data_IF_270591540059
#
_entry.id   IF_270591540059
#
_cell.length_a   1.000
_cell.length_b   1.000
_cell.length_c   1.000
_cell.angle_alpha   90.00
_cell.angle_beta   90.00
_cell.angle_gamma   90.00
#
_symmetry.space_group_name_H-M   'P 1'
#
loop_
_entity.id
_entity.type
_entity.pdbx_description
1 polymer ?
#
# COMPACT_ATOMS: atom_id res chain seq x y z
N UNK A 1 -3.75 -4.42 20.24
CA UNK A 1 -3.13 -5.49 18.96
C UNK A 1 -1.38 -5.61 19.34
N UNK A 2 -0.43 -6.96 18.89
CA UNK A 2 0.98 -6.90 19.31
C UNK A 2 1.29 -6.26 18.00
N UNK A 3 2.64 -5.97 17.92
CA UNK A 3 3.14 -5.91 17.23
C UNK A 3 3.84 -7.18 16.41
N UNK A 4 3.82 -8.23 17.02
CA UNK A 4 3.44 -9.48 16.26
C UNK A 4 2.68 -9.72 15.33
N UNK A 5 1.44 -9.63 15.83
CA UNK A 5 0.26 -10.02 15.04
C UNK A 5 0.01 -8.83 13.85
N UNK A 6 0.33 -7.34 14.38
CA UNK A 6 0.36 -6.52 12.83
C UNK A 6 1.55 -6.72 11.88
N UNK A 7 2.73 -7.32 12.63
CA UNK A 7 3.51 -7.96 11.48
C UNK A 7 3.20 -9.59 10.49
N UNK A 8 2.58 -10.42 11.24
CA UNK A 8 1.91 -11.74 10.90
C UNK A 8 1.10 -11.39 9.92
N UNK A 9 0.23 -10.17 9.93
CA UNK A 9 -0.64 -9.94 9.18
C UNK A 9 -0.17 -9.16 7.80
N UNK A 10 0.75 -8.41 8.30
CA UNK A 10 1.37 -7.62 6.94
C UNK A 10 1.90 -8.27 6.01
N UNK A 11 2.81 -9.20 6.55
CA UNK A 11 3.88 -10.94 5.83
C UNK A 11 2.33 -11.53 5.50
N UNK A 12 1.51 -11.89 5.91
CA UNK A 12 0.26 -12.29 5.37
C UNK A 12 -0.23 -11.73 4.07
N UNK A 13 -0.41 -10.50 3.74
CA UNK A 13 -0.97 -9.96 3.10
C UNK A 13 0.28 -9.24 2.06
N UNK A 14 1.09 -9.46 2.28
CA UNK A 14 2.58 -9.44 1.21
C UNK A 14 2.09 -11.12 0.65
N UNK A 15 2.53 -12.00 0.87
CA UNK A 15 2.30 -13.57 0.56
C UNK A 15 0.79 -13.54 -0.66
N UNK A 16 0.04 -13.48 -0.01
CA UNK A 16 -1.59 -13.51 -0.64
C UNK A 16 -1.25 -12.64 -2.51
N UNK A 17 -0.80 -11.34 -1.82
CA UNK A 17 -0.74 -10.58 -3.46
C UNK A 17 0.62 -11.13 -3.87
N UNK A 18 1.46 -11.82 -3.54
CA UNK A 18 2.28 -12.53 -4.81
C UNK A 18 1.97 -13.84 -5.01
N UNK A 19 1.26 -14.72 -4.28
CA UNK A 19 0.80 -15.70 -4.53
C UNK A 19 -0.66 -15.95 -6.02
N UNK A 20 -1.28 -15.19 -5.18
CA UNK A 20 -2.45 -14.48 -6.55
C UNK A 20 -1.66 -13.86 -7.49
N UNK A 21 -0.74 -13.32 -7.85
CA UNK A 21 -0.21 -12.83 -8.97
C UNK A 21 0.79 -14.41 -9.57
N UNK A 22 1.27 -14.51 -8.48
CA UNK A 22 1.98 -15.59 -10.05
C UNK A 22 0.72 -16.84 -10.24
N UNK A 23 -0.06 -17.26 -9.60
CA UNK A 23 -1.49 -17.76 -10.28
C UNK A 23 -1.97 -17.17 -11.19
N UNK A 24 -2.56 -15.96 -11.73
CA UNK A 24 -3.22 -15.40 -12.91
C UNK A 24 -1.50 -14.97 -13.95
N UNK A 25 -0.84 -14.99 -13.74
CA UNK A 25 0.24 -14.79 -14.50
C UNK A 25 0.72 -16.00 -15.12
N UNK A 26 0.93 -17.71 -14.59
CA UNK A 26 0.92 -18.74 -15.01
C UNK A 26 -0.36 -19.02 -15.83
N UNK A 27 -1.67 -18.64 -15.57
CA UNK A 27 -2.91 -18.63 -16.15
C UNK A 27 -2.69 -18.17 -17.86
N UNK A 28 -2.58 -16.56 -17.57
CA UNK A 28 -2.42 -16.15 -18.79
C UNK A 28 -0.74 -16.82 -19.60
N UNK A 29 0.10 -17.39 -19.70
CA UNK A 29 1.04 -17.97 -20.30
C UNK A 29 0.32 -19.01 -20.83
N UNK A 30 -0.02 -19.77 -19.77
CA UNK A 30 -0.47 -20.69 -20.23
C UNK A 30 -2.25 -20.80 -21.43
N UNK A 31 -2.32 -20.05 -21.77
CA UNK A 31 -3.98 -19.23 -22.42
C UNK A 31 -3.13 -18.96 -23.78
N UNK A 32 -2.19 -18.10 -23.16
CA UNK A 32 -1.11 -17.45 -24.82
C UNK A 32 -0.60 -18.85 -25.14
N UNK A 33 -0.08 -19.60 -24.95
CA UNK A 33 0.80 -20.63 -25.30
C UNK A 33 -0.29 -21.35 -26.38
N UNK A 34 -1.48 -22.46 -25.89
CA UNK A 34 -2.68 -22.31 -26.12
C UNK A 34 -3.18 -21.25 -27.61
N UNK A 35 -3.20 -20.77 -27.49
CA UNK A 35 -3.67 -19.82 -28.44
C UNK A 35 -2.52 -19.24 -29.85
N UNK A 36 -1.53 -19.73 -29.55
CA UNK A 36 -0.40 -19.80 -30.67
C UNK A 36 -0.35 -20.78 -31.84
N UNK A 37 -1.32 -21.98 -30.75
CA UNK A 37 -1.69 -23.34 -31.62
C UNK A 37 -3.00 -22.88 -32.90
N UNK A 38 -3.93 -22.15 -32.25
CA UNK A 38 -5.11 -21.91 -32.84
C UNK A 38 -5.39 -20.53 -33.45
N UNK A 39 -4.90 -20.82 -34.36
CA UNK A 39 -4.50 -19.97 -35.39
C UNK A 39 -6.14 -18.95 -36.44
N UNK A 40 -6.88 -19.20 -35.72
CA UNK A 40 -8.78 -18.53 -36.02
C UNK A 40 -9.64 -17.72 -35.20
N UNK A 41 -9.44 -17.85 -34.37
CA UNK A 41 -10.54 -17.05 -33.27
C UNK A 41 -9.64 -15.50 -32.79
N UNK A 42 -9.48 -14.42 -33.45
CA UNK A 42 -8.42 -13.10 -32.63
C UNK A 42 -9.82 -12.08 -31.89
N UNK A 43 -10.87 -12.28 -31.74
CA UNK A 43 -11.52 -11.00 -31.24
C UNK A 43 -11.86 -11.04 -29.86
N UNK A 44 -12.79 -12.01 -28.96
CA UNK A 44 -12.72 -12.45 -28.17
C UNK A 44 -11.82 -12.56 -27.14
N UNK A 45 -10.34 -12.62 -27.31
CA UNK A 45 -9.68 -13.03 -26.33
C UNK A 45 -8.43 -11.59 -25.94
N UNK A 46 -8.70 -10.75 -27.29
CA UNK A 46 -8.54 -9.31 -26.89
C UNK A 46 -8.95 -8.32 -25.92
N UNK A 47 -10.21 -8.60 -25.93
CA UNK A 47 -10.90 -7.89 -24.44
C UNK A 47 -10.95 -8.69 -23.16
N UNK A 48 -10.67 -9.74 -23.07
CA UNK A 48 -9.75 -10.23 -21.37
C UNK A 48 -8.76 -9.95 -21.69
N UNK A 49 -7.57 -9.78 -22.24
CA UNK A 49 -6.51 -8.71 -21.85
C UNK A 49 -6.52 -7.13 -22.23
N UNK A 50 -7.46 -6.71 -22.68
CA UNK A 50 -7.89 -5.40 -22.17
C UNK A 50 -8.15 -5.13 -20.77
N UNK A 51 -9.04 -5.97 -20.14
CA UNK A 51 -9.73 -5.69 -18.83
C UNK A 51 -8.93 -6.47 -18.03
N UNK A 52 -7.60 -7.17 -18.13
CA UNK A 52 -6.69 -6.88 -17.28
C UNK A 52 -5.24 -6.13 -17.04
N UNK A 53 -5.52 -5.51 -17.32
CA UNK A 53 -4.16 -4.32 -17.88
C UNK A 53 -4.78 -2.85 -16.41
N UNK A 54 -6.14 -2.76 -16.15
CA UNK A 54 -5.98 -1.67 -15.51
C UNK A 54 -6.00 -2.65 -13.96
N UNK A 55 -6.21 -3.86 -13.76
CA UNK A 55 -6.20 -4.95 -12.77
C UNK A 55 -4.87 -5.03 -12.38
N UNK A 56 -3.97 -5.32 -13.48
CA UNK A 56 -2.65 -4.89 -13.46
C UNK A 56 -1.57 -4.03 -12.11
N UNK A 57 -2.54 -2.52 -12.97
CA UNK A 57 -2.05 -1.10 -12.01
C UNK A 57 -2.08 -1.01 -10.45
N UNK A 58 -3.36 -1.37 -10.41
CA UNK A 58 -4.12 -2.00 -9.13
C UNK A 58 -3.26 -2.54 -8.16
N UNK A 59 -2.59 -3.62 -8.74
CA UNK A 59 -1.97 -4.54 -8.03
C UNK A 59 -0.90 -4.28 -7.91
N UNK A 60 -0.37 -3.74 -8.47
CA UNK A 60 0.93 -3.45 -8.12
C UNK A 60 1.38 -1.92 -6.93
N UNK A 61 0.74 -0.99 -7.47
CA UNK A 61 0.21 -0.30 -6.37
C UNK A 61 -0.49 -0.64 -5.05
N UNK A 62 -0.90 -1.84 -4.95
CA UNK A 62 -1.45 -2.73 -3.43
C UNK A 62 0.03 -3.07 -2.93
N UNK A 63 1.11 -3.70 -3.85
CA UNK A 63 1.72 -4.35 -3.60
C UNK A 63 3.08 -3.46 -3.22
N UNK A 64 3.49 -2.17 -3.79
CA UNK A 64 4.44 -1.10 -3.80
C UNK A 64 3.79 -1.17 -2.19
N UNK A 65 2.91 -0.44 -1.72
CA UNK A 65 2.50 0.00 -0.60
C UNK A 65 2.33 -0.38 0.47
N UNK A 66 2.24 -2.16 0.45
CA UNK A 66 2.61 -3.19 1.48
C UNK A 66 4.01 -3.39 1.35
N UNK A 67 4.59 -3.94 0.70
CA UNK A 67 6.07 -3.88 0.27
C UNK A 67 7.08 -2.55 1.38
N UNK A 68 6.66 -0.98 0.48
CA UNK A 68 7.30 0.13 1.64
C UNK A 68 7.03 0.00 2.99
N UNK A 69 5.79 -0.34 3.38
CA UNK A 69 5.52 -0.49 4.31
C UNK A 69 6.27 -1.74 5.35
N UNK A 70 5.83 -3.05 5.29
CA UNK A 70 6.97 -3.97 5.78
C UNK A 70 8.75 -3.43 6.01
N UNK A 71 8.92 -3.07 4.73
CA UNK A 71 10.38 -1.99 5.02
C UNK A 71 10.53 -1.29 6.03
N UNK A 72 9.72 -0.30 5.98
CA UNK A 72 9.65 0.96 6.94
C UNK A 72 9.86 0.11 8.47
N UNK A 73 9.29 -0.82 8.83
CA UNK A 73 8.83 -1.24 10.13
C UNK A 73 10.06 -2.44 10.45
N UNK A 74 10.22 -3.09 9.82
CA UNK A 74 11.31 -3.97 9.54
C UNK A 74 12.50 -3.42 9.83
N UNK A 75 12.82 -2.45 8.91
CA UNK A 75 14.61 -2.21 8.85
C UNK A 75 14.45 -0.82 9.48
N UNK A 76 13.88 0.19 9.09
CA UNK A 76 13.90 1.62 9.78
C UNK A 76 13.33 1.47 11.32
N UNK A 77 12.29 0.48 12.15
CA UNK A 77 11.86 0.73 12.97
C UNK A 77 12.43 -0.46 13.70
N UNK A 78 12.48 -1.57 13.81
CA UNK A 78 12.79 -2.31 14.63
C UNK A 78 14.03 -2.96 14.59
N UNK A 79 14.87 -2.80 13.28
CA UNK A 79 16.36 -3.19 13.44
C UNK A 79 16.84 -2.20 13.78
N UNK A 80 16.50 -0.62 13.76
CA UNK A 80 17.08 0.26 14.24
C UNK A 80 17.11 0.86 15.96
N UNK A 81 16.03 0.66 16.21
CA UNK A 81 15.84 0.31 17.42
C UNK A 81 16.23 -0.57 18.41
N UNK A 82 16.65 -2.49 17.74
CA UNK A 82 16.74 -3.06 18.23
C UNK A 82 18.55 -2.90 18.88
N UNK A 83 19.36 -2.03 17.50
CA UNK A 83 20.70 -1.78 17.51
C UNK A 83 20.89 -0.93 18.61
N UNK A 84 20.19 0.18 19.35
CA UNK A 84 19.64 0.87 20.03
C UNK A 84 19.94 0.49 21.56
N UNK A 85 19.24 -0.55 21.60
CA UNK A 85 18.76 -1.46 22.87
C UNK A 85 20.41 -2.53 23.07
N UNK A 86 20.64 -3.12 22.34
CA UNK A 86 21.47 -3.67 22.02
C UNK A 86 23.04 -3.07 22.25
N UNK A 87 23.14 -1.61 21.91
CA UNK A 87 24.07 -0.92 22.83
C UNK A 87 23.86 -0.80 23.44
N UNK A 88 22.88 -0.22 24.38
CA UNK A 88 22.95 -0.56 25.61
C UNK A 88 22.85 -1.56 26.83
N UNK A 89 22.56 -2.53 26.33
CA UNK A 89 22.98 -4.03 26.93
C UNK A 89 24.46 -3.86 27.16
N UNK A 90 24.84 -3.92 25.75
CA UNK A 90 26.52 -4.24 26.16
C UNK A 90 27.33 -3.48 27.05
N UNK A 91 26.90 -1.90 26.96
CA UNK A 91 27.69 -1.06 27.98
C UNK A 91 26.86 -1.17 29.49
N UNK A 92 25.80 -1.15 30.24
CA UNK A 92 25.27 -1.46 31.41
C UNK A 92 25.57 -2.10 32.09
N UNK A 93 25.90 -2.09 33.34
CA UNK A 93 26.50 -2.89 34.29
C UNK A 93 25.39 -2.51 35.40
N UNK A 94 24.15 -1.99 35.17
CA UNK A 94 22.72 -2.24 35.91
C UNK A 94 21.80 -2.43 35.39
N UNK A 95 21.13 -3.24 36.11
CA UNK A 95 19.75 -4.03 35.57
C UNK A 95 18.16 -3.17 35.75
N UNK A 96 18.65 -2.19 36.92
CA UNK A 96 17.50 -1.45 36.84
C UNK A 96 16.78 -0.55 35.72
N UNK A 97 18.42 -0.21 35.26
CA UNK A 97 18.80 0.83 34.02
C UNK A 97 18.30 -0.01 32.41
N UNK A 98 18.89 -1.28 32.86
CA UNK A 98 18.15 -1.81 31.53
C UNK A 98 16.87 -2.10 31.33
N UNK A 99 16.15 -2.26 32.31
CA UNK A 99 14.76 -2.58 32.15
C UNK A 99 13.84 -1.61 31.42
N UNK A 100 14.73 -0.35 31.90
CA UNK A 100 13.99 0.93 31.60
C UNK A 100 14.40 1.39 30.26
N UNK A 101 15.01 0.88 29.40
CA UNK A 101 16.21 1.36 28.34
C UNK A 101 14.74 -0.27 27.17
N UNK A 102 14.28 -1.42 28.34
CA UNK A 102 13.65 -2.00 27.30
C UNK A 102 12.22 -1.82 27.04
N UNK A 103 11.77 -1.24 27.71
CA UNK A 103 10.37 -0.58 27.96
C UNK A 103 10.17 0.52 27.01
N UNK A 104 11.39 1.33 27.28
CA UNK A 104 11.52 2.79 26.05
C UNK A 104 11.53 2.19 24.33
N UNK A 105 12.48 0.96 24.08
CA UNK A 105 12.46 0.20 23.17
C UNK A 105 11.11 -0.37 22.74
N UNK A 106 10.14 -0.88 23.66
CA UNK A 106 8.93 -1.17 22.93
C UNK A 106 7.83 -0.29 22.99
N UNK A 107 7.98 0.75 24.08
CA UNK A 107 7.10 1.64 23.57
C UNK A 107 7.70 2.63 22.33
N UNK A 108 8.54 3.08 22.04
CA UNK A 108 9.51 2.95 20.28
C UNK A 108 8.82 2.59 19.41
N UNK A 109 8.89 0.92 19.78
CA UNK A 109 8.70 0.22 18.68
C UNK A 109 6.88 0.40 18.25
N UNK A 110 6.48 0.80 19.20
CA UNK A 110 4.39 0.51 19.44
C UNK A 110 4.38 2.41 18.64
N UNK A 111 4.94 3.05 18.81
CA UNK A 111 4.60 4.84 18.49
C UNK A 111 5.57 4.46 17.10
N UNK A 112 6.95 4.56 16.38
CA UNK A 112 7.16 4.72 15.71
C UNK A 112 6.34 3.68 14.32
N UNK A 113 5.86 2.57 14.98
CA UNK A 113 4.83 1.76 13.73
C UNK A 113 3.35 1.99 13.85
N UNK A 114 3.13 3.42 14.36
CA UNK A 114 1.79 3.78 14.68
C UNK A 114 0.75 3.33 14.56
N UNK A 115 1.07 2.00 15.66
CA UNK A 115 0.50 1.22 16.11
C UNK A 115 -0.83 1.46 17.62
N UNK A 116 0.05 3.21 18.57
CA UNK A 116 -0.84 4.12 18.97
C UNK A 116 -1.63 5.24 18.38
N UNK A 117 -1.75 5.26 17.12
CA UNK A 117 -2.54 5.82 16.33
C UNK A 117 -3.95 5.61 16.24
N UNK A 118 -4.87 5.30 16.74
CA UNK A 118 -6.21 4.41 16.45
C UNK A 118 -6.53 5.11 14.93
N UNK A 119 -6.35 5.73 14.30
CA UNK A 119 -6.57 6.42 12.64
C UNK A 119 -6.03 5.71 11.46
N UNK A 120 -4.34 5.40 11.81
CA UNK A 120 -3.40 5.14 11.01
C UNK A 120 -3.55 3.57 11.32
N UNK A 121 -4.04 2.59 12.44
CA UNK A 121 -3.83 1.32 12.57
C UNK A 121 -5.12 0.92 11.83
N UNK A 122 -5.83 1.93 11.80
CA UNK A 122 -7.80 1.52 11.43
C UNK A 122 -7.65 1.67 9.80
N UNK A 123 -6.40 2.73 9.04
CA UNK A 123 -6.66 2.71 7.95
C UNK A 123 -5.68 1.79 7.35
N UNK A 124 -4.79 1.65 7.38
CA UNK A 124 -3.74 0.29 7.51
C UNK A 124 -4.21 -1.21 7.67
N UNK A 125 -4.92 -1.46 8.54
CA UNK A 125 -6.02 -2.75 8.84
C UNK A 125 -6.87 -2.75 7.97
N UNK A 126 -7.88 -1.69 7.14
CA UNK A 126 -8.37 -1.64 6.31
C UNK A 126 -8.03 -1.67 4.98
N UNK A 127 -6.57 -1.37 4.71
CA UNK A 127 -5.73 -1.47 3.61
C UNK A 127 -5.62 -2.92 3.21
N UNK A 128 -4.85 -3.59 3.96
CA UNK A 128 -4.75 -5.03 4.31
C UNK A 128 -5.49 -5.84 3.79
N UNK A 129 -6.92 -5.31 4.32
CA UNK A 129 -8.17 -5.94 3.88
C UNK A 129 -8.88 -5.61 2.65
N UNK A 130 -8.43 -4.90 1.92
CA UNK A 130 -8.87 -4.35 0.44
C UNK A 130 -8.06 -5.47 -0.30
N UNK A 131 -6.19 -5.84 0.40
CA UNK A 131 -5.33 -6.11 -1.04
C UNK A 131 -6.18 -7.54 -0.34
N UNK A 132 -6.51 -7.99 0.45
CA UNK A 132 -6.68 -9.48 0.51
C UNK A 132 -8.03 -10.04 -0.10
N UNK A 133 -9.21 -9.04 -0.44
CA UNK A 133 -10.67 -9.17 -0.85
C UNK A 133 -10.15 -8.99 -2.54
N UNK A 134 -9.39 -7.99 -3.11
CA UNK A 134 -8.88 -8.23 -4.16
C UNK A 134 -8.34 -9.71 -4.17
N UNK A 135 -7.15 -10.14 -3.66
CA UNK A 135 -6.79 -11.21 -4.53
C UNK A 135 -7.87 -12.33 -4.29
N UNK A 136 -8.76 -12.60 -3.47
CA UNK A 136 -9.96 -13.42 -3.72
C UNK A 136 -10.70 -12.87 -4.77
N UNK A 137 -11.26 -12.11 -5.54
CA UNK A 137 -12.12 -11.78 -6.37
C UNK A 137 -11.11 -11.86 -7.85
N UNK A 138 -10.42 -11.41 -7.78
CA UNK A 138 -9.21 -12.11 -8.92
C UNK A 138 -8.81 -13.70 -9.38
N UNK A 139 -8.70 -14.46 -8.01
CA UNK A 139 -8.52 -16.24 -8.11
C UNK A 139 -10.31 -16.52 -8.50
N UNK A 140 -11.27 -15.81 -8.11
CA UNK A 140 -12.75 -16.39 -8.63
C UNK A 140 -13.20 -15.47 -9.53
N UNK A 141 -12.64 -14.74 -10.78
CA UNK A 141 -12.74 -13.94 -11.61
C UNK A 141 -13.23 -14.67 -13.25
N UNK A 142 -14.21 -16.34 -12.53
CA UNK A 142 -14.55 -16.79 -14.13
C UNK A 142 -15.94 -16.73 -14.25
N UNK A 143 -16.68 -15.86 -12.86
CA UNK A 143 -18.35 -15.43 -12.79
C UNK A 143 -18.45 -13.73 -13.23
N UNK A 144 -19.06 -13.63 -14.49
CA UNK A 144 -19.14 -12.23 -14.95
C UNK A 144 -19.57 -10.71 -14.10
N UNK A 145 -19.90 -11.56 -13.55
CA UNK A 145 -20.85 -10.66 -12.30
C UNK A 145 -19.79 -10.04 -11.10
N UNK A 146 -19.03 -10.06 -10.96
CA UNK A 146 -17.60 -9.74 -10.26
C UNK A 146 -16.97 -8.17 -10.63
N UNK A 147 -17.41 -7.90 -11.48
CA UNK A 147 -16.77 -6.41 -11.92
C UNK A 147 -16.92 -5.33 -11.05
N UNK A 148 -18.22 -5.35 -10.59
CA UNK A 148 -18.95 -3.65 -9.97
C UNK A 148 -17.99 -4.13 -8.67
N UNK A 149 -17.83 -5.54 -7.59
CA UNK A 149 -17.20 -5.50 -6.08
C UNK A 149 -15.74 -5.35 -6.80
N UNK A 150 -15.09 -5.34 -7.51
CA UNK A 150 -13.54 -5.20 -7.84
C UNK A 150 -13.36 -3.92 -8.00
N UNK A 151 -14.23 -2.89 -8.79
CA UNK A 151 -14.30 -1.50 -9.07
C UNK A 151 -14.62 -0.96 -7.85
N UNK A 152 -15.31 -1.31 -6.67
CA UNK A 152 -15.67 -0.53 -5.65
C UNK A 152 -14.39 -1.43 -4.60
N UNK A 153 -13.68 -2.26 -4.41
CA UNK A 153 -12.10 -2.60 -3.73
C UNK A 153 -10.70 -1.50 -4.82
N UNK A 154 -11.02 -1.13 -5.82
CA UNK A 154 -10.52 -0.10 -6.45
C UNK A 154 -10.24 0.84 -6.10
N UNK A 155 -11.45 1.58 -5.94
CA UNK A 155 -11.91 3.18 -5.22
C UNK A 155 -11.80 3.06 -4.16
N UNK A 156 -11.99 2.30 -3.17
CA UNK A 156 -12.18 2.56 -1.81
C UNK A 156 -10.42 2.46 -0.87
N UNK A 157 -9.45 1.17 -2.02
CA UNK A 157 -8.31 1.76 -1.66
C UNK A 157 -7.53 2.59 -2.15
N UNK A 158 -8.32 3.53 -3.21
CA UNK A 158 -7.31 4.33 -3.59
C UNK A 158 -7.58 5.81 -2.50
N UNK A 159 -9.11 5.40 -2.50
CA UNK A 159 -9.22 6.52 -1.19
C UNK A 159 -8.91 6.14 -0.21
N UNK A 160 -8.46 5.11 0.75
CA UNK A 160 -8.30 4.75 1.54
C UNK A 160 -6.17 5.23 1.62
N UNK A 161 -5.68 5.05 0.53
CA UNK A 161 -3.81 5.30 0.81
C UNK A 161 -4.08 6.36 -0.04
N UNK A 162 -4.95 7.22 0.00
CA UNK A 162 -4.64 8.97 -0.11
C UNK A 162 -4.42 9.96 1.41
N UNK A 163 -5.51 9.22 1.69
CA UNK A 163 -5.88 9.32 2.91
C UNK A 163 -4.72 9.22 3.91
N UNK A 164 -4.12 7.93 4.26
CA UNK A 164 -2.78 7.26 4.84
C UNK A 164 -1.94 8.23 4.34
N UNK A 165 -1.54 8.90 3.14
CA UNK A 165 -0.82 9.20 2.52
C UNK A 165 -0.72 10.65 3.30
N UNK A 166 -2.27 11.77 3.51
CA UNK A 166 -2.37 13.10 3.47
C UNK A 166 -1.89 12.72 5.12
N UNK A 167 -2.37 12.48 5.90
CA UNK A 167 -1.98 12.54 7.66
C UNK A 167 -0.59 11.46 8.05
N UNK A 168 0.15 10.87 7.23
CA UNK A 168 1.32 10.77 7.27
C UNK A 168 2.40 11.80 6.66
N UNK A 169 1.63 12.84 5.28
CA UNK A 169 2.76 13.96 5.39
C UNK A 169 2.14 15.20 6.04
N UNK A 170 1.38 14.99 7.28
CA UNK A 170 0.68 15.86 7.73
C UNK A 170 1.58 16.63 8.90
N UNK A 171 2.24 18.19 9.25
CA UNK A 171 3.14 18.32 9.90
C UNK A 171 3.69 18.02 11.27
N UNK A 172 2.66 17.28 11.82
CA UNK A 172 2.68 17.02 13.21
C UNK A 172 3.49 15.40 13.28
N UNK A 173 3.87 15.00 12.30
CA UNK A 173 4.26 13.75 12.13
C UNK A 173 6.06 13.84 11.62
N UNK A 174 5.99 14.44 10.72
CA UNK A 174 7.06 14.74 9.74
C UNK A 174 8.26 15.61 10.69
N UNK A 175 7.37 16.62 11.59
CA UNK A 175 8.63 17.21 12.71
C UNK A 175 8.94 16.74 13.97
N UNK A 176 8.25 15.75 13.98
CA UNK A 176 8.05 14.97 15.53
C UNK A 176 9.47 14.31 15.58
N UNK A 177 10.07 14.07 16.95
CA UNK A 177 10.93 12.96 17.45
C UNK A 177 10.51 11.70 17.55
N UNK A 178 9.10 11.68 17.16
CA UNK A 178 8.05 10.16 17.44
C UNK A 178 8.01 9.56 15.72
N UNK A 179 8.79 9.67 14.84
CA UNK A 179 8.86 8.79 14.16
C UNK A 179 10.06 9.76 12.91
N UNK A 180 11.53 9.42 13.67
CA UNK A 180 12.51 9.90 12.48
C UNK A 180 12.30 9.63 11.08
N UNK A 181 12.68 8.35 10.94
CA UNK A 181 12.20 7.46 9.71
C UNK A 181 11.07 7.71 8.74
N UNK A 182 9.81 8.66 9.15
CA UNK A 182 8.95 8.57 8.61
C UNK A 182 9.29 9.45 7.30
N UNK A 183 10.04 10.41 7.38
CA UNK A 183 10.17 10.97 6.12
C UNK A 183 10.49 10.02 5.61
N UNK A 184 12.21 8.87 5.32
CA UNK A 184 12.51 8.21 4.68
C UNK A 184 11.14 7.24 4.42
N UNK A 185 10.34 7.33 4.67
CA UNK A 185 9.23 6.15 4.06
C UNK A 185 8.20 7.26 3.08
N UNK A 186 8.13 8.64 3.13
CA UNK A 186 7.40 9.00 2.82
C UNK A 186 7.79 9.48 1.03
N UNK A 187 9.64 10.04 1.45
CA UNK A 187 10.10 9.79 -0.18
C UNK A 187 9.72 8.19 -0.42
N UNK A 188 9.63 6.88 0.14
CA UNK A 188 9.68 6.15 -0.82
C UNK A 188 8.71 5.90 -1.56
N UNK A 189 7.32 6.01 -0.46
CA UNK A 189 5.63 6.09 -0.71
C UNK A 189 6.07 6.94 -2.12
N UNK A 190 6.83 8.18 -2.17
CA UNK A 190 6.09 9.30 -3.01
C UNK A 190 6.89 8.80 -3.98
N UNK A 191 7.99 8.05 -4.60
CA UNK A 191 9.33 8.16 -5.47
C UNK A 191 8.95 8.77 -6.78
N UNK A 192 7.41 8.27 -7.16
CA UNK A 192 7.13 8.23 -8.48
C UNK A 192 6.20 9.74 -8.70
N UNK A 193 6.47 11.03 -7.30
CA UNK A 193 5.32 11.59 -7.34
C UNK A 193 3.67 11.47 -7.48
N UNK A 194 3.34 9.94 -7.19
CA UNK A 194 2.16 9.35 -7.74
C UNK A 194 1.04 9.81 -6.93
N UNK A 195 1.22 10.25 -5.41
CA UNK A 195 0.48 10.60 -4.61
C UNK A 195 0.10 12.20 -4.81
N UNK A 196 1.28 12.67 -5.11
CA UNK A 196 1.38 14.23 -5.10
C UNK A 196 0.49 14.46 -6.26
N UNK A 197 0.84 13.81 -7.83
CA UNK A 197 -0.12 13.60 -9.02
C UNK A 197 -1.66 13.36 -8.81
N UNK A 198 -1.53 12.44 -7.95
CA UNK A 198 -3.36 12.13 -7.34
C UNK A 198 -3.82 13.52 -6.75
N UNK A 199 -3.14 13.77 -5.75
CA UNK A 199 -3.42 14.90 -5.28
C UNK A 199 -4.04 16.16 -5.85
N UNK A 200 -2.87 16.60 -6.51
CA UNK A 200 -3.22 17.81 -7.59
C UNK A 200 -4.14 17.18 -8.89
N UNK A 201 -4.15 16.01 -9.11
CA UNK A 201 -5.04 15.88 -9.82
C UNK A 201 -6.65 15.95 -9.66
N UNK A 202 -7.06 15.75 -8.39
CA UNK A 202 -8.09 16.04 -7.69
C UNK A 202 -8.51 17.71 -7.71
N UNK A 203 -7.89 18.28 -7.59
CA UNK A 203 -7.89 19.91 -7.39
C UNK A 203 -7.81 20.40 -8.87
N UNK A 204 -7.20 19.34 -10.35
CA UNK A 204 -7.84 20.18 -11.45
C UNK A 204 -9.28 19.79 -11.95
N UNK A 205 -10.14 18.50 -11.25
CA UNK A 205 -10.86 18.21 -11.87
C UNK A 205 -12.03 19.35 -11.29
N UNK A 206 -11.85 20.18 -10.76
CA UNK A 206 -12.87 21.86 -9.69
C UNK A 206 -11.93 22.42 -10.70
N UNK A 207 -11.81 22.66 -11.43
CA UNK A 207 -11.92 24.20 -12.77
C UNK A 207 -13.44 24.37 -13.11
N UNK A 208 -13.69 25.42 -13.12
CA UNK A 208 -14.64 25.67 -13.77
C UNK A 208 -14.73 25.96 -15.43
N UNK A 209 -14.95 25.34 -16.54
CA UNK A 209 -15.16 25.34 -17.67
C UNK A 209 -15.24 27.01 -17.59
N UNK A 210 -13.60 27.49 -18.49
CA UNK A 210 -13.95 28.86 -19.05
C UNK A 210 -14.78 28.93 -19.94
N UNK A 211 -15.58 29.73 -19.34
CA UNK A 211 -16.77 30.17 -20.37
C UNK A 211 -16.60 31.13 -21.82
N UNK A 212 -16.93 30.06 -22.96
CA UNK A 212 -16.59 30.66 -24.07
C UNK A 212 -16.69 32.20 -23.94
N UNK A 213 -16.10 33.16 -24.05
CA UNK A 213 -16.68 34.92 -24.72
C UNK A 213 -16.77 34.58 -26.04
N UNK A 214 -17.88 34.66 -26.38
CA UNK A 214 -18.36 34.84 -27.62
C UNK A 214 -17.79 36.25 -28.04
N UNK A 215 -16.78 36.80 -28.63
CA UNK A 215 -16.16 37.65 -29.48
C UNK A 215 -17.36 37.94 -30.64
N UNK A 216 -18.38 38.74 -29.95
CA UNK A 216 -19.03 39.68 -31.38
C UNK A 216 -18.52 40.14 -32.24
N UNK A 217 -18.18 39.80 -33.50
CA UNK A 217 -17.79 40.29 -34.79
C UNK A 217 -18.77 40.83 -35.50
N UNK A 218 -19.47 42.03 -35.23
CA UNK A 218 -20.12 42.90 -36.76
C UNK A 218 -21.53 43.97 -35.67
#
# INVERSE_FOLDING_TARGET
MSVFQYLLRLKRTQMELEKSWASVMHQDHTDFAKHRNDHVKGSVSQQGRQRSRPMWRIREHMAFLIRNLQFYIQVDVIESQWNVLQAHIQDSNDFTGLVGVHQEYLSALISQSFLDIGSLSRILDSIMKLCLQFCWNIENQESSENTSELEHIIEEFNKKSNSLYTILRSSRLVGSQRAPFLRRFLMRLNFNSFFEATAKGVLNVVRPRPTLSVLNQQ
#
